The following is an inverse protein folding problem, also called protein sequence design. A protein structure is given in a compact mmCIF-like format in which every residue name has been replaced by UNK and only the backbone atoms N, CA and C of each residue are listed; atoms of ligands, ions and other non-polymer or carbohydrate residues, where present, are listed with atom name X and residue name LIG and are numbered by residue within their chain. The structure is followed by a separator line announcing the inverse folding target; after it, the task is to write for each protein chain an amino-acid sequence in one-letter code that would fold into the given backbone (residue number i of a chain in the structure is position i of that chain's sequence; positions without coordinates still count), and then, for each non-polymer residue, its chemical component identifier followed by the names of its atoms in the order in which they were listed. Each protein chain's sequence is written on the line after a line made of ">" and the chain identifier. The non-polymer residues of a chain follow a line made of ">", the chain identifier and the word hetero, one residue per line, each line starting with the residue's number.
data_IF_357447934954
#
_entry.id   IF_357447934954
#
_cell.length_a   1.000
_cell.length_b   1.000
_cell.length_c   1.000
_cell.angle_alpha   90.00
_cell.angle_beta   90.00
_cell.angle_gamma   90.00
#
_symmetry.space_group_name_H-M   'P 1'
#
loop_
_entity.id
_entity.type
_entity.pdbx_description
1 polymer ?
#
# COMPACT_ATOMS: atom_id res chain seq x y z
N UNK A 1 -26.41 2.68 27.02
CA UNK A 1 -27.42 2.98 26.08
C UNK A 1 -26.12 2.53 24.76
N UNK A 2 -25.95 1.83 23.83
CA UNK A 2 -25.63 1.62 22.83
C UNK A 2 -25.76 2.90 22.27
N UNK A 3 -24.44 3.55 21.51
CA UNK A 3 -25.01 4.70 20.55
C UNK A 3 -25.53 3.78 19.24
N UNK A 4 -26.52 4.08 18.55
CA UNK A 4 -27.25 3.48 17.62
C UNK A 4 -26.42 3.46 15.95
N UNK A 5 -25.43 4.48 16.33
CA UNK A 5 -24.47 4.74 14.90
C UNK A 5 -23.56 3.55 15.14
N UNK A 6 -22.97 3.34 16.53
CA UNK A 6 -21.48 2.79 16.35
C UNK A 6 -22.45 1.25 16.19
N UNK A 7 -23.61 1.31 16.46
CA UNK A 7 -24.32 -0.74 15.77
C UNK A 7 -24.30 -0.78 14.44
N UNK A 8 -24.51 0.10 13.92
CA UNK A 8 -24.94 0.58 12.50
C UNK A 8 -23.42 0.45 11.87
N UNK A 9 -21.94 1.22 12.09
CA UNK A 9 -20.76 0.76 11.76
C UNK A 9 -20.64 -0.80 11.81
N UNK A 10 -20.33 -1.34 13.38
CA UNK A 10 -20.47 -2.66 13.89
C UNK A 10 -21.13 -3.78 12.55
N UNK A 11 -22.50 -3.43 12.22
CA UNK A 11 -22.71 -4.27 11.25
C UNK A 11 -22.92 -4.13 9.91
N UNK A 12 -22.17 -2.95 9.23
CA UNK A 12 -21.57 -2.07 8.06
C UNK A 12 -20.18 -3.52 8.57
N UNK A 13 -19.51 -3.19 9.28
CA UNK A 13 -18.52 -3.76 9.05
C UNK A 13 -18.59 -5.53 8.97
N UNK A 14 -19.29 -5.91 9.66
CA UNK A 14 -19.67 -7.25 9.76
C UNK A 14 -19.86 -7.95 8.65
N UNK A 15 -20.84 -7.00 7.54
CA UNK A 15 -21.24 -7.16 6.21
C UNK A 15 -20.08 -7.40 5.24
N UNK A 16 -19.19 -6.27 5.38
CA UNK A 16 -17.97 -5.67 4.57
C UNK A 16 -17.14 -6.77 4.67
N UNK A 17 -16.31 -7.64 6.15
CA UNK A 17 -16.43 -8.35 6.70
C UNK A 17 -16.42 -10.41 5.85
N UNK A 18 -17.70 -10.08 5.66
CA UNK A 18 -18.75 -11.21 5.04
C UNK A 18 -18.57 -11.23 3.51
N UNK A 19 -17.92 -9.98 3.02
CA UNK A 19 -18.32 -10.30 1.65
C UNK A 19 -17.04 -9.56 1.31
N UNK A 20 -15.98 -10.02 1.55
CA UNK A 20 -14.51 -9.45 0.67
C UNK A 20 -14.04 -9.38 -0.96
N UNK A 21 -13.85 -8.53 -1.06
CA UNK A 21 -13.41 -8.27 -2.68
C UNK A 21 -11.83 -7.73 -2.77
N UNK A 22 -11.30 -8.28 -3.47
CA UNK A 22 -9.53 -8.27 -3.97
C UNK A 22 -9.14 -7.12 -4.48
N UNK A 23 -8.68 -6.35 -4.53
CA UNK A 23 -7.98 -5.09 -5.05
C UNK A 23 -8.07 -5.03 -6.32
N UNK A 24 -8.95 -3.96 -6.98
CA UNK A 24 -9.15 -3.91 -8.23
C UNK A 24 -10.80 -4.33 -8.56
N UNK A 25 -11.34 -5.01 -8.02
CA UNK A 25 -12.42 -5.77 -7.81
C UNK A 25 -13.33 -6.04 -6.66
N UNK A 26 -13.26 -4.44 -6.35
CA UNK A 26 -14.50 -3.77 -4.81
C UNK A 26 -15.55 -3.07 -5.28
N UNK A 27 -16.47 -4.02 -6.25
CA UNK A 27 -17.49 -3.27 -6.88
C UNK A 27 -18.73 -3.03 -5.76
N UNK A 28 -19.28 -4.31 -5.33
CA UNK A 28 -19.81 -4.76 -4.28
C UNK A 28 -19.28 -3.98 -2.93
N UNK A 29 -18.05 -3.69 -2.69
CA UNK A 29 -18.09 -3.10 -1.08
C UNK A 29 -18.02 -1.56 -1.76
N UNK A 30 -17.32 -1.02 -2.70
CA UNK A 30 -17.72 0.41 -3.03
C UNK A 30 -19.17 0.64 -3.03
N UNK A 31 -19.95 -0.25 -3.73
CA UNK A 31 -21.29 0.12 -3.65
C UNK A 31 -22.14 0.31 -2.66
N UNK A 32 -21.86 -0.78 -1.72
CA UNK A 32 -22.82 -0.87 -0.20
C UNK A 32 -22.19 0.30 0.93
N UNK A 33 -21.08 0.63 1.09
CA UNK A 33 -20.57 1.74 1.56
C UNK A 33 -20.98 3.27 0.81
N UNK A 34 -21.47 3.45 -0.37
CA UNK A 34 -21.75 4.43 -1.24
C UNK A 34 -23.33 4.01 -0.22
N UNK A 35 -24.02 3.27 -0.34
CA UNK A 35 -25.60 2.88 -0.23
C UNK A 35 -25.81 3.30 1.29
N UNK A 36 -25.28 3.06 2.35
CA UNK A 36 -24.89 2.95 3.44
C UNK A 36 -24.89 4.19 3.97
N UNK A 37 -23.80 5.33 3.55
CA UNK A 37 -23.64 6.69 3.89
C UNK A 37 -24.97 6.96 2.90
N UNK A 38 -25.40 7.21 2.09
CA UNK A 38 -26.75 7.73 1.44
C UNK A 38 -27.85 7.21 2.06
N UNK A 39 -28.23 6.24 2.82
CA UNK A 39 -29.76 5.83 3.97
C UNK A 39 -29.27 6.70 4.59
N UNK A 40 -28.11 6.55 5.43
CA UNK A 40 -28.30 6.81 6.86
C UNK A 40 -27.94 8.24 7.03
N UNK A 41 -27.07 9.28 6.24
CA UNK A 41 -26.75 10.33 6.22
C UNK A 41 -27.55 11.25 4.78
N UNK A 42 -26.87 13.04 5.16
CA UNK A 42 -27.46 14.03 4.52
C UNK A 42 -25.91 14.30 3.69
N UNK A 43 -24.75 13.35 3.84
CA UNK A 43 -24.01 13.51 3.31
C UNK A 43 -23.80 14.00 1.57
N UNK A 44 -23.39 14.62 0.68
CA UNK A 44 -22.66 14.37 -0.50
C UNK A 44 -22.06 13.54 -1.08
N UNK A 45 -22.04 11.96 -1.86
CA UNK A 45 -22.10 11.06 -1.97
C UNK A 45 -21.38 10.88 -3.22
N UNK A 46 -20.17 11.12 -4.11
CA UNK A 46 -19.81 11.39 -4.66
C UNK A 46 -19.20 10.00 -5.71
N UNK A 47 -19.65 9.48 -6.54
CA UNK A 47 -18.86 8.05 -7.43
C UNK A 47 -17.72 8.39 -8.12
N UNK A 48 -16.49 7.81 -8.18
CA UNK A 48 -15.54 8.68 -9.30
C UNK A 48 -14.88 7.71 -9.43
N UNK A 49 -15.87 6.36 -9.89
CA UNK A 49 -15.88 4.91 -10.71
C UNK A 49 -15.13 4.06 -10.36
N UNK A 50 -13.39 4.08 -10.07
CA UNK A 50 -13.20 2.95 -8.56
C UNK A 50 -13.21 3.34 -7.10
N UNK A 51 -13.15 4.47 -6.60
CA UNK A 51 -13.21 5.37 -5.55
C UNK A 51 -14.64 6.36 -5.24
N UNK A 52 -14.40 6.90 -4.47
CA UNK A 52 -15.57 7.72 -3.95
C UNK A 52 -14.98 8.43 -2.87
N UNK A 53 -15.65 9.93 -2.44
CA UNK A 53 -16.02 10.52 -1.48
C UNK A 53 -17.10 11.14 -0.77
N UNK A 54 -16.97 10.98 -0.01
CA UNK A 54 -18.45 11.90 1.23
C UNK A 54 -17.96 13.21 1.50
N UNK A 55 -18.71 14.38 1.31
CA UNK A 55 -18.50 15.48 1.90
C UNK A 55 -19.75 15.47 2.65
N UNK A 56 -19.16 16.41 3.77
CA UNK A 56 -19.89 17.13 4.53
C UNK A 56 -19.09 18.71 4.54
N UNK A 57 -20.66 19.61 4.10
CA UNK A 57 -19.97 20.77 4.54
C UNK A 57 -19.90 21.80 6.01
N UNK A 58 -19.01 22.52 5.96
CA UNK A 58 -18.52 22.68 7.28
C UNK A 58 -19.58 23.94 7.30
N UNK A 59 -19.02 25.09 8.86
CA UNK A 59 -19.94 26.31 8.92
C UNK A 59 -18.66 26.93 8.86
N UNK A 60 -17.00 26.96 8.52
CA UNK A 60 -16.38 27.70 8.88
C UNK A 60 -14.91 27.56 7.22
N UNK A 61 -14.13 28.23 7.55
CA UNK A 61 -13.02 27.97 6.04
C UNK A 61 -12.16 26.79 6.57
N UNK A 62 -11.59 26.88 5.03
CA UNK A 62 -10.99 25.99 5.02
C UNK A 62 -11.51 23.68 4.51
N UNK A 63 -10.28 23.13 4.23
CA UNK A 63 -10.75 21.62 4.18
C UNK A 63 -9.76 20.19 4.37
N UNK A 64 -10.59 19.52 5.30
CA UNK A 64 -9.78 18.58 5.55
C UNK A 64 -10.38 17.11 5.05
N UNK A 65 -9.07 15.94 4.51
CA UNK A 65 -9.90 14.64 4.73
C UNK A 65 -9.54 13.85 5.22
N UNK A 66 -10.49 13.13 5.73
CA UNK A 66 -10.33 11.33 6.32
C UNK A 66 -10.22 10.50 5.11
N UNK A 67 -9.03 9.42 5.63
CA UNK A 67 -8.74 8.48 3.97
C UNK A 67 -8.86 7.09 4.82
N UNK A 68 -9.48 6.15 4.47
CA UNK A 68 -9.90 4.90 4.32
C UNK A 68 -9.62 3.58 3.18
N UNK A 69 -9.12 2.43 3.34
CA UNK A 69 -9.09 1.67 2.13
C UNK A 69 -10.10 0.77 2.30
N UNK A 70 -10.41 -0.03 1.26
CA UNK A 70 -11.57 -1.05 1.36
C UNK A 70 -11.67 -2.19 0.74
N UNK A 71 -10.05 -2.32 0.15
CA UNK A 71 -9.87 -3.89 -0.37
C UNK A 71 -9.78 -4.61 0.05
N UNK A 72 -8.96 -6.11 0.27
CA UNK A 72 -9.15 -7.44 0.98
C UNK A 72 -7.73 -8.35 0.24
N UNK A 73 -7.39 -9.03 1.39
CA UNK A 73 -6.22 -9.78 0.69
C UNK A 73 -6.36 -11.45 -0.01
N UNK A 74 -5.78 -11.36 -0.60
CA UNK A 74 -6.11 -12.77 -1.08
C UNK A 74 -5.68 -14.43 -0.49
N UNK A 75 -6.37 -14.81 0.06
CA UNK A 75 -5.85 -15.73 1.40
C UNK A 75 -7.70 -16.40 2.26
N UNK A 76 -7.52 -17.30 2.54
CA UNK A 76 -8.37 -18.16 3.31
C UNK A 76 -8.57 -17.14 4.52
N UNK A 77 -10.03 -17.29 4.83
CA UNK A 77 -10.72 -16.93 6.47
C UNK A 77 -10.51 -18.48 7.19
N UNK A 78 -9.81 -18.74 8.15
CA UNK A 78 -9.76 -19.68 8.93
C UNK A 78 -10.06 -19.34 10.13
N UNK A 79 -10.82 -18.41 10.84
CA UNK A 79 -11.40 -17.92 11.80
C UNK A 79 -12.74 -17.91 12.18
N UNK A 80 -13.17 -18.96 13.38
CA UNK A 80 -14.51 -19.58 13.20
C UNK A 80 -15.28 -18.49 13.73
N UNK A 81 -15.77 -16.94 13.35
CA UNK A 81 -16.16 -15.98 13.90
C UNK A 81 -17.79 -15.86 13.18
N UNK A 82 -19.19 -15.33 13.44
CA UNK A 82 -20.12 -15.55 12.89
C UNK A 82 -20.24 -14.90 11.40
N UNK A 83 -19.13 -13.75 11.20
CA UNK A 83 -19.14 -12.74 10.24
C UNK A 83 -18.20 -13.10 9.22
N UNK A 84 -17.33 -14.42 9.53
CA UNK A 84 -16.55 -15.07 8.80
C UNK A 84 -16.75 -14.81 7.01
N UNK A 85 -15.61 -14.27 6.07
CA UNK A 85 -15.39 -14.51 4.93
C UNK A 85 -16.86 -15.61 4.49
N UNK A 86 -17.40 -15.37 3.67
CA UNK A 86 -18.05 -16.19 2.54
C UNK A 86 -17.90 -16.41 0.89
N UNK A 87 -16.45 -15.93 1.17
CA UNK A 87 -15.96 -15.72 -0.50
C UNK A 87 -14.48 -16.17 -0.18
N UNK A 88 -14.10 -17.77 -0.77
CA UNK A 88 -13.42 -18.40 -0.97
C UNK A 88 -11.97 -17.61 -1.02
N UNK A 89 -10.80 -18.15 -0.90
CA UNK A 89 -9.63 -17.44 -1.39
C UNK A 89 -9.51 -15.43 -1.17
N UNK A 90 -10.68 -14.94 -0.39
CA UNK A 90 -10.39 -13.49 -0.14
C UNK A 90 -10.94 -13.98 1.25
N UNK A 91 -10.26 -12.34 2.13
CA UNK A 91 -10.62 -12.25 3.29
C UNK A 91 -9.98 -10.96 3.94
N UNK A 92 -10.59 -9.87 4.77
CA UNK A 92 -9.70 -9.03 5.46
C UNK A 92 -9.06 -8.62 6.36
N UNK A 93 -7.95 -9.58 6.21
CA UNK A 93 -6.91 -9.78 7.31
C UNK A 93 -6.07 -8.11 7.53
N UNK A 94 -6.26 -7.75 6.44
CA UNK A 94 -5.40 -6.29 6.78
C UNK A 94 -6.29 -5.41 7.98
N UNK A 95 -7.45 -5.28 7.50
CA UNK A 95 -8.49 -5.02 8.69
C UNK A 95 -9.34 -3.48 7.57
N UNK A 96 -9.27 -3.65 6.69
CA UNK A 96 -9.75 -2.28 5.84
C UNK A 96 -11.20 -2.38 6.10
N UNK A 97 -12.10 -3.63 6.12
CA UNK A 97 -13.54 -3.65 6.32
C UNK A 97 -13.91 -2.49 7.83
N UNK A 98 -12.53 -2.56 8.65
CA UNK A 98 -12.75 -1.98 10.31
C UNK A 98 -12.27 -0.12 9.90
N UNK A 99 -11.24 0.23 8.89
CA UNK A 99 -11.35 1.45 8.39
C UNK A 99 -12.16 2.04 7.82
N UNK A 100 -12.75 0.89 6.77
CA UNK A 100 -13.98 1.79 5.76
C UNK A 100 -15.45 2.24 7.11
N UNK A 101 -15.73 0.88 7.99
CA UNK A 101 -16.75 1.09 9.07
C UNK A 101 -16.46 2.23 10.28
N UNK A 102 -15.19 2.91 10.48
CA UNK A 102 -15.16 3.72 11.55
C UNK A 102 -14.83 5.03 10.33
N UNK A 103 -14.41 5.29 9.49
CA UNK A 103 -14.90 6.27 8.47
C UNK A 103 -16.00 6.51 8.23
N UNK A 104 -17.09 5.37 7.61
CA UNK A 104 -18.72 5.70 7.84
C UNK A 104 -19.11 6.47 9.03
N UNK A 105 -18.83 5.55 9.77
CA UNK A 105 -18.84 5.99 11.94
C UNK A 105 -18.67 7.77 11.91
N UNK A 106 -17.72 8.24 11.41
CA UNK A 106 -17.44 9.02 11.32
C UNK A 106 -18.38 10.54 10.82
N UNK A 107 -18.92 9.53 9.34
CA UNK A 107 -19.82 10.33 8.47
C UNK A 107 -21.15 10.59 9.25
N UNK A 108 -21.64 9.13 10.05
CA UNK A 108 -22.78 9.74 10.52
C UNK A 108 -22.66 10.67 11.76
N UNK A 109 -21.60 10.68 12.04
CA UNK A 109 -21.03 11.55 13.54
C UNK A 109 -20.99 12.71 12.42
N UNK A 110 -20.69 13.43 11.66
CA UNK A 110 -20.77 14.81 10.62
C UNK A 110 -21.41 15.18 10.68
N UNK A 111 -22.75 14.10 10.21
CA UNK A 111 -24.16 14.14 9.82
C UNK A 111 -24.98 14.76 11.19
N UNK A 112 -25.02 14.48 12.11
CA UNK A 112 -25.88 14.60 13.66
C UNK A 112 -25.02 15.62 13.82
N UNK A 113 -23.90 16.09 14.47
CA UNK A 113 -23.08 16.90 14.61
C UNK A 113 -22.83 18.34 14.22
N UNK A 114 -22.21 17.87 12.52
CA UNK A 114 -21.82 19.44 11.62
C UNK A 114 -20.33 19.33 11.73
N UNK A 115 -19.64 19.91 10.91
CA UNK A 115 -18.87 20.35 10.44
C UNK A 115 -18.10 21.03 11.06
N UNK A 116 -16.74 21.81 11.80
CA UNK A 116 -16.40 22.80 11.54
C UNK A 116 -15.53 23.34 10.00
N UNK A 117 -15.20 22.86 9.39
CA UNK A 117 -14.60 22.98 7.89
C UNK A 117 -15.31 22.18 6.98
N UNK A 118 -15.39 22.37 6.07
CA UNK A 118 -15.55 21.41 4.68
C UNK A 118 -14.86 19.88 5.09
N UNK A 119 -15.50 18.81 5.44
CA UNK A 119 -14.66 17.86 5.52
C UNK A 119 -15.08 16.42 4.79
N UNK A 120 -14.34 15.83 4.33
CA UNK A 120 -14.27 14.86 2.77
C UNK A 120 -13.94 13.61 3.38
N UNK A 121 -14.89 12.29 3.71
CA UNK A 121 -14.24 11.00 3.49
C UNK A 121 -14.24 10.74 2.38
N UNK A 122 -13.00 10.37 2.00
CA UNK A 122 -12.48 9.32 0.94
C UNK A 122 -11.85 7.75 1.50
N UNK A 123 -12.69 7.02 0.80
CA UNK A 123 -12.77 5.87 0.48
C UNK A 123 -11.97 5.16 -1.00
N UNK A 124 -10.50 4.64 -0.76
CA UNK A 124 -9.89 4.02 -1.58
C UNK A 124 -9.65 2.84 -1.94
N UNK A 125 -10.02 1.90 -3.06
CA UNK A 125 -9.85 1.20 -3.54
C UNK A 125 -8.10 0.29 -3.58
N UNK A 126 -7.88 -0.84 -3.96
CA UNK A 126 -6.77 -1.31 -4.30
C UNK A 126 -5.20 -0.73 -3.46
N UNK A 127 -5.63 -0.81 -2.80
CA UNK A 127 -4.54 -0.46 -1.30
C UNK A 127 -3.03 -1.88 -1.49
N UNK A 128 -3.62 -2.97 -1.79
CA UNK A 128 -2.49 -4.15 -1.13
C UNK A 128 -1.83 -4.45 -2.27
N UNK A 129 -2.18 -3.99 -3.62
CA UNK A 129 -1.61 -4.14 -4.69
C UNK A 129 -0.59 -2.04 -5.13
N UNK A 130 -0.69 -1.27 -4.13
CA UNK A 130 -0.47 -0.21 -4.44
C UNK A 130 -0.95 0.79 -5.28
N UNK A 131 -2.61 0.39 -5.03
CA UNK A 131 -3.40 1.34 -6.44
C UNK A 131 -4.02 2.25 -5.56
N UNK A 132 -5.11 3.35 -6.63
CA UNK A 132 -6.05 3.98 -6.10
C UNK A 132 -5.48 5.00 -5.73
N UNK A 133 -4.31 5.09 -4.26
CA UNK A 133 -3.67 6.55 -4.22
C UNK A 133 -3.43 7.69 -4.88
N UNK A 134 -2.86 7.56 -5.78
CA UNK A 134 -2.39 8.56 -7.27
C UNK A 134 -3.84 8.90 -7.21
N UNK A 135 -4.79 8.48 -7.61
CA UNK A 135 -6.48 9.09 -8.43
C UNK A 135 -7.02 9.78 -6.61
N UNK A 136 -6.91 9.55 -5.88
CA UNK A 136 -7.35 10.04 -4.76
C UNK A 136 -6.22 11.39 -4.32
N UNK A 137 -5.00 11.34 -4.55
CA UNK A 137 -4.35 12.46 -3.96
C UNK A 137 -4.21 13.12 -4.96
N UNK A 138 -4.58 13.25 -6.26
CA UNK A 138 -4.81 14.10 -7.04
C UNK A 138 -6.22 14.84 -7.06
N UNK A 139 -6.95 14.57 -6.72
CA UNK A 139 -8.11 14.97 -6.61
C UNK A 139 -8.16 15.92 -5.06
N UNK A 140 -7.38 15.49 -4.27
CA UNK A 140 -6.73 16.14 -3.04
C UNK A 140 -6.25 17.60 -3.74
N UNK A 141 -5.47 17.84 -4.04
CA UNK A 141 -4.66 18.80 -5.10
C UNK A 141 -5.76 19.26 -5.67
N UNK A 142 -6.49 19.02 -6.47
CA UNK A 142 -7.56 19.93 -6.87
C UNK A 142 -8.49 20.17 -6.61
N UNK A 143 -8.89 20.04 -5.63
CA UNK A 143 -10.02 20.54 -4.59
C UNK A 143 -8.65 21.31 -3.82
N UNK A 144 -7.63 21.85 -3.20
CA UNK A 144 -6.88 22.48 -2.08
C UNK A 144 -7.40 22.07 -0.80
N UNK A 145 -7.51 20.50 -0.71
CA UNK A 145 -6.99 19.94 0.49
C UNK A 145 -5.75 19.79 0.78
N UNK A 146 -5.41 20.66 1.95
CA UNK A 146 -4.14 20.84 2.87
C UNK A 146 -3.91 19.98 3.86
N UNK A 147 -4.69 19.18 4.39
CA UNK A 147 -4.47 18.60 5.40
C UNK A 147 -5.55 17.07 4.76
N UNK A 148 -4.49 16.03 5.30
CA UNK A 148 -5.23 14.56 5.05
C UNK A 148 -4.84 13.67 6.31
N UNK A 149 -5.72 12.90 6.57
CA UNK A 149 -5.73 12.21 8.06
C UNK A 149 -6.07 10.76 7.36
N UNK A 150 -5.44 9.76 8.13
CA UNK A 150 -5.82 8.21 7.74
C UNK A 150 -5.37 7.46 9.19
N UNK A 151 -5.76 6.14 9.40
CA UNK A 151 -5.26 5.29 10.38
C UNK A 151 -5.55 4.17 9.90
N UNK A 152 -4.64 3.48 10.74
CA UNK A 152 -4.05 1.61 10.03
C UNK A 152 -4.03 1.10 11.46
N UNK A 153 -5.11 -0.03 11.61
CA UNK A 153 -5.25 -0.72 12.92
C UNK A 153 -3.60 -1.28 13.10
N UNK A 154 -3.26 -1.56 14.43
CA UNK A 154 -1.97 -2.34 14.90
C UNK A 154 -2.31 -3.45 15.64
N UNK A 155 -2.01 -4.58 15.35
CA UNK A 155 -2.28 -5.32 16.74
C UNK A 155 -0.65 -5.16 17.98
N UNK A 156 -1.31 -6.26 18.76
CA UNK A 156 -0.26 -5.88 19.46
C UNK A 156 -0.31 -4.73 20.66
N UNK A 157 -1.10 -3.78 20.24
CA UNK A 157 -1.32 -2.56 21.05
C UNK A 157 -2.30 -2.39 21.99
N UNK A 158 -2.75 -1.95 23.29
CA UNK A 158 -3.75 -1.65 23.59
C UNK A 158 -5.07 -1.18 23.09
N UNK A 159 -6.08 -1.60 23.21
CA UNK A 159 -7.55 -1.42 22.31
C UNK A 159 -7.62 0.18 22.73
N UNK A 160 -7.66 0.89 21.86
CA UNK A 160 -8.09 2.19 21.75
C UNK A 160 -6.56 3.43 22.15
N UNK A 161 -5.65 2.64 21.94
CA UNK A 161 -4.54 3.59 22.05
C UNK A 161 -4.47 3.48 20.69
N UNK A 162 -3.07 5.05 20.52
CA UNK A 162 -2.99 5.94 19.29
C UNK A 162 -1.78 5.68 18.91
N UNK A 163 -1.01 5.07 18.19
CA UNK A 163 0.42 5.01 17.89
C UNK A 163 0.94 6.33 16.76
N UNK A 164 1.96 7.12 17.27
CA UNK A 164 2.14 8.05 16.50
C UNK A 164 3.21 8.26 15.85
N UNK A 165 3.88 8.96 14.68
CA UNK A 165 5.44 9.30 14.36
C UNK A 165 5.59 10.13 13.85
N UNK A 166 6.16 11.33 13.91
CA UNK A 166 6.49 12.26 12.59
C UNK A 166 7.62 11.85 11.80
N UNK A 167 7.58 12.35 10.68
CA UNK A 167 8.39 11.46 9.67
C UNK A 167 7.75 10.19 8.85
N UNK A 168 8.96 9.45 8.93
CA UNK A 168 8.55 8.17 8.25
C UNK A 168 7.94 7.65 8.87
N UNK A 169 6.42 6.58 8.22
CA UNK A 169 6.07 5.75 8.76
C UNK A 169 5.93 4.70 8.21
N UNK A 170 5.62 4.59 7.23
CA UNK A 170 5.96 3.66 6.26
C UNK A 170 7.01 3.43 5.25
N UNK A 171 7.99 2.53 5.08
CA UNK A 171 9.12 2.65 4.22
C UNK A 171 8.64 2.86 2.59
N UNK A 172 9.29 3.06 2.12
CA UNK A 172 8.83 2.94 0.60
C UNK A 172 9.26 1.72 -0.07
N UNK A 173 8.51 1.27 -0.64
CA UNK A 173 8.70 -0.18 -1.20
C UNK A 173 8.85 -0.27 -2.63
N UNK A 174 9.22 -1.06 -2.96
CA UNK A 174 8.88 -1.71 -4.47
C UNK A 174 9.34 -3.15 -5.11
N UNK A 175 8.27 -4.06 -5.85
CA UNK A 175 9.03 -5.20 -6.57
C UNK A 175 9.91 -4.84 -8.32
N UNK A 176 11.05 -5.03 -8.35
CA UNK A 176 12.04 -4.63 -9.27
C UNK A 176 12.14 -6.03 -10.09
N UNK A 177 11.84 -6.41 -11.14
CA UNK A 177 12.29 -7.39 -12.13
C UNK A 177 13.19 -7.06 -13.43
N UNK A 178 13.98 -7.54 -13.32
CA UNK A 178 15.27 -7.44 -14.42
C UNK A 178 15.27 -8.64 -15.38
N UNK A 179 14.53 -8.84 -16.71
CA UNK A 179 14.70 -9.42 -17.60
C UNK A 179 15.81 -9.44 -18.65
N UNK A 180 16.99 -10.62 -18.27
CA UNK A 180 18.35 -10.34 -19.45
C UNK A 180 17.63 -11.81 -20.65
N UNK A 181 17.94 -11.59 -21.87
CA UNK A 181 17.66 -12.01 -22.90
C UNK A 181 19.05 -12.52 -23.43
N UNK A 182 19.84 -13.20 -23.75
CA UNK A 182 20.94 -13.83 -24.69
C UNK A 182 20.53 -14.34 -25.67
N UNK A 183 21.68 -15.46 -26.46
CA UNK A 183 21.56 -16.23 -27.29
C UNK A 183 21.84 -17.55 -26.69
N UNK A 184 20.67 -18.56 -27.11
CA UNK A 184 21.46 -20.11 -26.69
C UNK A 184 22.36 -20.25 -27.70
N UNK A 185 22.98 -21.51 -27.13
CA UNK A 185 24.56 -22.22 -27.66
C UNK A 185 24.11 -23.66 -27.30
N UNK A 186 25.15 -24.55 -28.37
CA UNK A 186 25.18 -25.63 -27.16
C UNK A 186 26.19 -25.64 -26.28
N UNK A 187 26.08 -26.72 -25.32
CA UNK A 187 27.31 -26.45 -24.39
C UNK A 187 28.71 -26.89 -24.09
N UNK A 188 28.91 -27.31 -25.56
CA UNK A 188 30.27 -27.61 -25.61
C UNK A 188 30.49 -26.66 -26.29
N UNK A 189 30.09 -25.30 -26.66
CA UNK A 189 30.87 -23.98 -27.63
C UNK A 189 30.13 -22.89 -26.76
N UNK A 190 29.83 -22.24 -25.64
CA UNK A 190 29.15 -21.63 -24.78
C UNK A 190 29.86 -20.32 -25.17
N UNK A 191 30.72 -19.86 -25.97
CA UNK A 191 31.32 -18.37 -26.38
C UNK A 191 30.65 -17.89 -27.71
N UNK A 192 29.77 -19.45 -28.54
CA UNK A 192 28.85 -19.03 -29.46
C UNK A 192 27.64 -18.27 -28.73
N UNK A 193 26.98 -18.27 -27.53
CA UNK A 193 26.02 -18.10 -26.74
C UNK A 193 26.40 -16.74 -26.31
N UNK A 194 25.63 -16.61 -26.08
CA UNK A 194 25.50 -15.04 -24.63
C UNK A 194 24.27 -15.69 -23.50
N UNK A 195 24.77 -15.86 -21.91
CA UNK A 195 24.35 -16.33 -21.23
C UNK A 195 24.17 -15.22 -20.20
N UNK A 196 22.68 -15.51 -19.83
CA UNK A 196 22.45 -14.32 -19.04
C UNK A 196 22.44 -14.78 -16.92
N UNK A 197 23.24 -15.68 -16.80
CA UNK A 197 23.40 -16.06 -15.90
C UNK A 197 24.62 -15.32 -14.96
N UNK A 198 25.97 -14.64 -15.73
CA UNK A 198 27.09 -13.84 -15.43
C UNK A 198 26.62 -12.62 -15.16
N UNK A 199 25.39 -12.18 -15.74
CA UNK A 199 25.05 -10.83 -15.98
C UNK A 199 23.75 -10.47 -14.12
N UNK A 200 23.12 -11.60 -14.11
CA UNK A 200 22.16 -12.16 -13.17
C UNK A 200 23.56 -12.26 -11.39
N UNK A 201 23.94 -13.24 -11.81
CA UNK A 201 24.85 -13.25 -10.75
C UNK A 201 25.82 -12.30 -10.25
N UNK A 202 25.99 -11.30 -11.26
CA UNK A 202 26.83 -10.18 -10.32
C UNK A 202 26.40 -8.84 -9.90
N UNK A 203 24.79 -8.54 -10.64
CA UNK A 203 23.77 -7.83 -9.97
C UNK A 203 23.71 -8.54 -8.61
N UNK A 204 23.39 -9.70 -8.24
CA UNK A 204 22.58 -10.47 -6.87
C UNK A 204 23.95 -10.34 -6.01
N UNK A 205 25.45 -10.37 -6.46
CA UNK A 205 26.63 -10.46 -5.48
C UNK A 205 26.66 -8.74 -5.25
N UNK A 206 26.50 -8.17 -5.80
CA UNK A 206 26.77 -6.34 -5.47
C UNK A 206 25.61 -6.02 -4.68
N UNK A 207 24.24 -6.74 -4.16
CA UNK A 207 23.29 -6.15 -3.40
C UNK A 207 23.90 -6.09 -1.61
N UNK A 208 24.55 -7.00 -1.06
CA UNK A 208 25.30 -6.69 -0.06
C UNK A 208 26.03 -5.57 0.16
N UNK A 209 27.03 -5.15 -0.58
CA UNK A 209 27.61 -3.54 -0.97
C UNK A 209 26.87 -2.57 -0.81
N UNK A 210 25.57 -2.82 -1.82
CA UNK A 210 24.76 -1.71 -2.17
C UNK A 210 23.91 -1.29 -1.08
N UNK A 211 23.80 -2.26 0.07
CA UNK A 211 22.80 -1.97 1.22
C UNK A 211 23.58 -1.75 2.51
N UNK A 212 24.34 -1.59 2.35
CA UNK A 212 25.76 -1.20 3.71
C UNK A 212 24.97 -0.60 4.29
N UNK A 213 24.07 -0.76 5.95
CA UNK A 213 24.18 -0.05 6.80
C UNK A 213 25.10 1.88 7.01
N UNK A 214 26.17 1.40 6.92
CA UNK A 214 26.70 2.68 7.65
C UNK A 214 26.89 3.57 5.88
N UNK A 215 26.18 3.45 4.86
CA UNK A 215 26.30 4.30 3.87
C UNK A 215 25.03 4.52 3.29
N UNK A 216 24.31 4.51 4.28
CA UNK A 216 22.78 5.48 4.33
C UNK A 216 22.10 5.69 5.30
N UNK A 217 21.63 6.51 5.45
CA UNK A 217 20.66 7.50 6.25
C UNK A 217 19.69 6.51 7.14
N UNK A 218 19.24 5.43 6.74
CA UNK A 218 18.22 5.05 7.48
C UNK A 218 18.04 3.45 6.78
N UNK A 219 16.87 3.04 6.74
CA UNK A 219 16.84 1.73 6.54
C UNK A 219 17.27 1.46 5.26
N UNK A 220 17.53 0.41 4.38
CA UNK A 220 17.94 0.20 3.12
C UNK A 220 18.10 -1.34 3.01
N UNK A 221 17.23 -1.91 2.18
CA UNK A 221 17.26 -3.45 2.07
C UNK A 221 17.20 -4.01 0.48
N UNK A 222 17.31 -4.35 0.03
CA UNK A 222 17.00 -5.27 -0.95
C UNK A 222 17.18 -7.17 -0.69
N UNK A 223 16.05 -7.54 -1.17
CA UNK A 223 15.96 -9.14 -0.87
C UNK A 223 15.63 -9.60 -2.31
N UNK A 224 16.53 -10.74 -3.02
CA UNK A 224 15.97 -11.67 -4.07
C UNK A 224 15.01 -12.47 -3.72
N UNK A 225 13.89 -12.08 -4.18
CA UNK A 225 12.57 -13.19 -3.75
C UNK A 225 12.89 -14.57 -5.28
N UNK A 226 13.28 -14.01 -6.42
CA UNK A 226 13.31 -15.10 -6.95
C UNK A 226 14.34 -15.13 -8.44
N UNK A 227 14.87 -16.55 -8.73
CA UNK A 227 15.88 -16.23 -10.02
C UNK A 227 15.34 -17.39 -10.65
N UNK A 228 14.73 -16.95 -12.16
CA UNK A 228 14.43 -17.64 -13.26
C UNK A 228 16.01 -18.13 -14.22
N UNK A 229 16.32 -18.96 -14.37
CA UNK A 229 17.41 -18.73 -15.23
C UNK A 229 17.32 -20.14 -15.98
N UNK A 230 17.29 -20.02 -17.42
CA UNK A 230 17.56 -21.15 -18.97
C UNK A 230 16.27 -22.12 -18.40
N UNK A 231 16.74 -23.60 -18.54
CA UNK A 231 15.38 -24.66 -18.53
C UNK A 231 16.94 -25.62 -18.29
N UNK A 232 16.06 -27.02 -17.29
CA UNK A 232 16.53 -28.13 -17.20
C UNK A 232 16.92 -28.93 -18.71
N UNK A 233 18.18 -28.58 -19.38
CA UNK A 233 18.52 -28.79 -20.54
C UNK A 233 20.26 -28.85 -20.48
N UNK A 234 20.91 -30.19 -19.91
CA UNK A 234 22.37 -30.04 -19.78
C UNK A 234 23.26 -29.86 -21.50
N UNK A 235 22.36 -30.04 -22.49
CA UNK A 235 22.94 -29.21 -23.80
C UNK A 235 22.96 -28.07 -24.10
N UNK A 236 21.97 -27.17 -23.76
CA UNK A 236 21.90 -26.15 -23.94
C UNK A 236 22.55 -25.08 -23.34
N UNK A 237 22.99 -24.02 -23.47
CA UNK A 237 23.62 -22.81 -22.48
C UNK A 237 21.93 -21.71 -22.16
N UNK A 238 22.04 -21.74 -21.23
CA UNK A 238 20.79 -20.48 -20.59
C UNK A 238 20.90 -19.24 -21.55
N UNK A 239 19.61 -18.71 -21.77
CA UNK A 239 19.36 -17.67 -23.25
C UNK A 239 18.64 -16.67 -22.65
N UNK A 240 17.97 -16.90 -21.33
CA UNK A 240 16.68 -15.97 -20.62
C UNK A 240 17.31 -15.95 -19.31
N UNK A 241 17.12 -15.31 -18.44
CA UNK A 241 16.96 -14.95 -16.94
C UNK A 241 16.09 -14.34 -16.51
N UNK A 242 15.44 -14.16 -15.81
CA UNK A 242 14.59 -12.97 -15.00
C UNK A 242 15.28 -13.01 -13.13
N UNK A 243 14.98 -11.91 -12.94
CA UNK A 243 15.88 -11.87 -11.46
C UNK A 243 14.25 -10.57 -11.15
N UNK A 244 13.79 -11.02 -9.63
CA UNK A 244 12.77 -10.79 -8.83
C UNK A 244 13.50 -10.06 -7.71
N UNK A 245 13.68 -8.87 -7.38
CA UNK A 245 14.39 -8.07 -6.06
C UNK A 245 12.96 -7.11 -5.30
N UNK A 246 12.64 -7.38 -4.21
CA UNK A 246 12.10 -6.39 -3.63
C UNK A 246 13.40 -5.52 -2.56
N UNK A 247 12.87 -4.12 -2.98
CA UNK A 247 13.44 -2.55 -2.54
C UNK A 247 12.81 -2.66 -1.32
N UNK A 248 13.34 -2.05 -0.91
CA UNK A 248 13.01 -1.38 0.65
C UNK A 248 14.09 -0.22 1.48
N UNK A 249 13.22 1.05 1.59
CA UNK A 249 14.04 2.06 1.98
C UNK A 249 13.36 2.77 3.07
N UNK A 250 13.55 3.15 4.32
CA UNK A 250 13.17 4.72 4.97
C UNK A 250 12.97 5.44 4.06
N UNK A 251 13.55 6.17 2.95
CA UNK A 251 13.40 7.09 2.92
C UNK A 251 12.62 6.67 1.14
N UNK A 252 11.90 7.76 0.31
CA UNK A 252 12.08 7.25 -1.23
C UNK A 252 13.70 7.58 -1.61
N UNK A 253 14.04 8.79 -1.08
CA UNK A 253 15.23 9.31 -1.91
C UNK A 253 16.11 8.04 -1.92
N UNK A 254 16.52 7.28 -0.98
CA UNK A 254 17.30 6.29 -0.69
C UNK A 254 16.78 4.92 -1.47
N UNK A 255 15.58 4.73 -1.60
CA UNK A 255 14.65 3.74 -2.80
C UNK A 255 15.24 3.82 -4.06
N UNK A 256 15.04 5.29 -4.21
CA UNK A 256 15.32 5.51 -5.90
C UNK A 256 16.72 5.45 -6.41
N UNK A 257 17.67 5.47 -5.02
CA UNK A 257 18.87 5.52 -5.44
C UNK A 257 19.46 3.72 -5.73
N UNK A 258 19.12 2.98 -4.99
CA UNK A 258 19.20 1.51 -4.85
C UNK A 258 19.11 1.38 -5.92
N UNK A 259 17.75 1.68 -6.33
CA UNK A 259 17.27 1.40 -7.92
C UNK A 259 18.00 1.49 -9.30
N UNK A 260 18.63 2.62 -9.30
CA UNK A 260 19.14 3.31 -10.15
C UNK A 260 20.57 2.56 -9.91
N UNK A 261 21.00 2.21 -8.47
CA UNK A 261 22.61 1.26 -8.67
C UNK A 261 22.09 0.11 -9.24
N UNK A 262 21.19 -0.34 -9.19
CA UNK A 262 20.95 -1.41 -9.52
C UNK A 262 20.73 -1.75 -11.19
N UNK A 263 20.37 -0.65 -11.49
CA UNK A 263 19.66 -0.66 -13.02
C UNK A 263 20.89 -0.11 -13.96
N UNK A 264 21.84 0.29 -13.54
CA UNK A 264 23.15 0.96 -14.20
C UNK A 264 23.87 -0.21 -13.96
N UNK A 265 24.14 -0.93 -12.86
CA UNK A 265 24.81 -2.12 -13.06
C UNK A 265 24.51 -3.07 -14.05
N UNK A 266 22.83 -3.17 -13.96
CA UNK A 266 22.40 -4.36 -14.78
C UNK A 266 22.82 -3.84 -16.49
N UNK A 267 22.52 -2.60 -16.68
CA UNK A 267 22.97 -2.00 -18.09
C UNK A 267 24.50 -2.65 -18.33
N UNK A 268 24.91 -2.23 -17.42
CA UNK A 268 26.93 -2.41 -17.52
C UNK A 268 26.94 -4.08 -18.12
N UNK A 269 26.16 -4.78 -17.16
CA UNK A 269 26.44 -6.44 -17.49
C UNK A 269 25.82 -6.67 -18.67
N UNK A 270 24.49 -6.36 -18.82
CA UNK A 270 23.61 -6.51 -19.86
C UNK A 270 24.59 -6.41 -21.03
N UNK A 271 25.11 -5.18 -21.32
CA UNK A 271 26.63 -4.54 -22.93
C UNK A 271 27.54 -5.73 -22.30
N UNK A 272 28.03 -5.82 -21.12
CA UNK A 272 29.38 -6.44 -21.26
C UNK A 272 29.02 -7.70 -22.31
N UNK A 273 28.00 -8.58 -21.50
CA UNK A 273 27.35 -10.49 -21.96
C UNK A 273 26.92 -9.77 -23.34
N UNK A 274 26.24 -8.45 -23.86
CA UNK A 274 25.51 -8.79 -25.39
C UNK A 274 24.42 -9.03 -25.01
N UNK A 275 23.53 -8.93 -23.86
CA UNK A 275 22.19 -9.35 -23.82
C UNK A 275 21.06 -8.07 -24.12
N UNK A 276 20.15 -8.20 -24.05
CA UNK A 276 18.68 -7.28 -24.02
C UNK A 276 18.54 -7.27 -22.25
N UNK A 277 18.68 -6.19 -21.98
CA UNK A 277 17.45 -6.11 -20.45
C UNK A 277 16.17 -4.98 -20.77
N UNK A 278 15.27 -5.88 -20.31
CA UNK A 278 13.95 -5.41 -19.86
C UNK A 278 13.81 -5.16 -18.24
N UNK A 279 12.92 -4.20 -17.43
CA UNK A 279 12.61 -3.85 -16.74
C UNK A 279 11.05 -3.84 -16.23
N UNK A 280 10.65 -4.12 -15.57
CA UNK A 280 9.10 -3.72 -14.85
C UNK A 280 9.56 -3.73 -13.44
N UNK A 281 8.21 -3.39 -12.51
CA UNK A 281 8.39 -2.66 -11.45
C UNK A 281 6.83 -2.72 -10.56
N UNK A 282 6.52 -3.32 -9.37
CA UNK A 282 5.37 -3.85 -9.14
C UNK A 282 5.29 -3.73 -7.66
N UNK A 283 3.89 -3.19 -7.24
CA UNK A 283 3.56 -3.50 -5.85
C UNK A 283 4.64 -1.75 -5.52
N UNK A 284 4.28 -0.81 -6.22
CA UNK A 284 4.86 0.25 -5.91
C UNK A 284 4.05 1.23 -4.51
N UNK A 285 5.11 1.28 -3.49
CA UNK A 285 4.76 2.13 -2.36
C UNK A 285 5.58 2.71 -2.14
N UNK A 286 4.97 4.39 -2.17
CA UNK A 286 5.87 5.27 -1.65
C UNK A 286 5.82 5.44 -0.42
N UNK A 287 7.07 5.90 0.19
CA UNK A 287 7.17 6.72 1.91
C UNK A 287 6.30 7.87 2.16
N UNK A 288 5.64 6.59 3.33
CA UNK A 288 4.66 7.20 4.14
C UNK A 288 4.92 8.55 4.91
N UNK A 289 5.26 9.66 5.07
CA UNK A 289 5.97 10.53 5.91
C UNK A 289 4.97 11.30 6.50
N UNK A 290 4.71 11.29 7.41
CA UNK A 290 3.93 11.99 8.76
C UNK A 290 3.66 13.54 9.17
N UNK A 291 3.65 14.90 8.59
CA UNK A 291 4.16 16.07 8.69
C UNK A 291 3.88 16.32 10.30
N UNK A 292 4.80 16.40 11.07
CA UNK A 292 5.14 16.78 12.24
C UNK A 292 3.78 17.92 13.14
N UNK A 293 3.51 18.57 12.64
CA UNK A 293 2.23 19.51 13.13
C UNK A 293 0.94 18.75 13.09
N UNK A 294 0.96 17.81 11.78
CA UNK A 294 -0.40 16.79 11.54
C UNK A 294 -0.27 15.58 12.96
N UNK A 295 0.69 15.37 13.27
CA UNK A 295 1.11 14.33 14.24
C UNK A 295 0.71 14.85 15.65
N UNK A 296 0.94 16.04 15.73
CA UNK A 296 0.55 17.00 16.93
C UNK A 296 -0.78 17.20 17.36
N UNK A 297 -1.57 17.75 16.20
CA UNK A 297 -2.87 17.96 16.08
C UNK A 297 -3.64 15.98 16.37
N UNK A 298 -3.17 15.04 15.61
CA UNK A 298 -3.86 14.01 16.29
C UNK A 298 -3.35 13.92 17.89
N UNK A 299 -2.44 13.69 18.14
CA UNK A 299 -2.13 13.88 19.59
C UNK A 299 -2.98 14.72 20.71
N UNK A 300 -2.90 16.06 20.46
CA UNK A 300 -4.07 16.60 21.32
C UNK A 300 -5.58 15.70 21.32
N UNK A 301 -5.95 15.38 19.80
CA UNK A 301 -7.12 14.99 19.81
C UNK A 301 -7.13 13.91 20.19
N UNK A 302 -5.93 13.18 20.40
CA UNK A 302 -6.93 11.49 21.06
C UNK A 302 -6.80 12.10 22.67
N UNK A 303 -5.63 12.75 23.15
CA UNK A 303 -5.29 13.37 24.71
C UNK A 303 -7.16 14.08 25.30
N UNK A 304 -7.72 14.76 23.91
CA UNK A 304 -8.79 15.44 24.22
C UNK A 304 -10.14 13.98 24.26
N UNK A 305 -10.10 13.32 23.78
CA UNK A 305 -10.71 11.74 23.63
C UNK A 305 -10.55 11.25 24.67
N UNK A 306 -9.28 11.27 25.85
CA UNK A 306 -9.36 10.03 26.41
C UNK A 306 -8.28 8.80 26.00
N UNK A 307 -8.08 8.87 25.07
CA UNK A 307 -7.11 7.78 24.30
C UNK A 307 -5.98 7.97 24.41
N UNK A 308 -5.63 7.16 24.96
CA UNK A 308 -3.79 6.86 25.09
C UNK A 308 -2.78 7.06 23.97
N UNK A 309 -2.11 8.15 23.42
CA UNK A 309 -1.24 8.63 22.22
C UNK A 309 0.24 8.14 23.12
N UNK A 310 0.87 7.77 21.79
CA UNK A 310 2.46 7.30 22.20
C UNK A 310 3.16 7.51 21.14
N UNK A 311 4.26 7.65 20.97
CA UNK A 311 4.91 7.65 19.85
C UNK A 311 5.94 5.71 19.69
N UNK A 312 5.57 5.55 18.69
CA UNK A 312 6.53 4.42 17.47
C UNK A 312 7.89 4.74 17.21
N UNK A 313 8.70 3.35 17.61
CA UNK A 313 9.75 3.25 17.14
C UNK A 313 9.51 2.55 15.86
N UNK A 314 10.44 2.59 14.70
CA UNK A 314 10.31 1.87 13.38
C UNK A 314 10.92 0.55 13.48
#
# INVERSE_FOLDING_TARGET
>A
MSDERLDLAVQLRHALHAHPELSGREFWTRQTLMDFLRAHTRLEVVDRGSWFYARCRGRGEGKVAFRADFDALPMEETLPIPHRSCCPGAAHKCGHDGHSAALALLGLTLDKEGAARDTYLIFQPAEEIGGGGEACAAFLREEGIGEVYAFHNMPGYPLGAVALRPGTMNCASKGLILRFTGVPTHASTPELGRNPAYAVAAVVSAIPELTRPEEHRGLVLCTVVGIDLGERAFGISAYQGELLLTLRAQYQEELDALQEALLALAREQAKEYGLTLERAEEDVFPETANHPAAVERVRRAAEGAGAPAGSISC
#
